data_IF_915182883626
#
_entry.id   IF_915182883626
#
_cell.length_a   1.000
_cell.length_b   1.000
_cell.length_c   1.000
_cell.angle_alpha   90.00
_cell.angle_beta   90.00
_cell.angle_gamma   90.00
#
_symmetry.space_group_name_H-M   'P 1'
#
loop_
_entity.id
_entity.type
_entity.pdbx_description
1 polymer ?
#
# COMPACT_ATOMS: atom_id res chain seq x y z
N UNK A 1 17.93 -23.44 -23.37
CA UNK A 1 16.97 -22.69 -22.71
C UNK A 1 16.18 -23.45 -21.98
N UNK A 2 17.06 -23.33 -20.49
CA UNK A 2 16.34 -23.66 -19.00
C UNK A 2 15.06 -23.05 -19.41
N UNK A 3 14.00 -24.33 -19.33
CA UNK A 3 12.44 -24.56 -19.22
C UNK A 3 12.47 -24.17 -17.26
N UNK A 4 11.59 -23.28 -16.98
CA UNK A 4 11.52 -22.75 -15.50
C UNK A 4 10.95 -23.84 -14.92
N UNK A 5 12.08 -24.40 -13.88
CA UNK A 5 11.96 -25.62 -12.82
C UNK A 5 10.44 -25.42 -11.84
N UNK A 6 10.43 -24.67 -12.08
CA UNK A 6 9.26 -24.48 -10.77
C UNK A 6 7.82 -24.11 -11.42
N UNK A 7 6.46 -24.73 -10.94
CA UNK A 7 4.89 -24.41 -10.65
C UNK A 7 4.64 -23.41 -10.37
N UNK A 8 3.76 -22.46 -10.51
CA UNK A 8 3.25 -21.29 -9.84
C UNK A 8 1.78 -21.45 -9.48
N UNK A 9 1.03 -22.05 -8.35
CA UNK A 9 -0.30 -22.03 -8.13
C UNK A 9 -0.63 -20.63 -7.55
N UNK A 10 -1.50 -20.09 -8.27
CA UNK A 10 -2.09 -18.71 -7.84
C UNK A 10 -3.88 -18.94 -6.94
N UNK A 11 -4.29 -18.63 -5.63
CA UNK A 11 -5.28 -18.29 -5.32
C UNK A 11 -5.56 -17.07 -4.85
N UNK A 12 -6.69 -16.63 -5.26
CA UNK A 12 -7.32 -15.10 -4.87
C UNK A 12 -8.43 -14.84 -4.67
N UNK A 13 -8.54 -14.26 -3.54
CA UNK A 13 -9.79 -13.96 -2.73
C UNK A 13 -9.97 -12.61 -2.61
N UNK A 14 -10.49 -11.82 -3.24
CA UNK A 14 -10.71 -10.38 -3.26
C UNK A 14 -9.17 -9.99 -3.07
N UNK A 15 -9.00 -8.89 -2.09
CA UNK A 15 -7.26 -8.05 -1.85
C UNK A 15 -6.42 -9.79 -1.59
N UNK A 16 -6.65 -10.60 -1.54
CA UNK A 16 -5.90 -12.10 -1.00
C UNK A 16 -5.08 -12.84 -1.95
N UNK A 17 -3.97 -12.73 -2.28
CA UNK A 17 -3.28 -13.78 -3.49
C UNK A 17 -2.26 -14.72 -2.64
N UNK A 18 -2.38 -15.47 -2.85
CA UNK A 18 -1.01 -16.80 -2.54
C UNK A 18 -0.46 -17.79 -3.57
N UNK A 19 0.30 -17.29 -3.98
CA UNK A 19 1.46 -17.54 -4.69
C UNK A 19 1.97 -18.95 -4.32
N UNK A 20 2.07 -20.34 -4.74
CA UNK A 20 2.85 -21.46 -4.59
C UNK A 20 4.18 -21.52 -5.14
N UNK A 21 5.12 -21.59 -5.18
CA UNK A 21 6.51 -21.83 -5.50
C UNK A 21 7.40 -23.12 -5.69
N UNK A 22 6.94 -24.32 -6.53
CA UNK A 22 8.01 -25.60 -6.10
C UNK A 22 8.40 -26.08 -7.76
N UNK A 23 9.24 -26.94 -7.42
CA UNK A 23 10.45 -27.31 -6.72
C UNK A 23 11.27 -26.08 -6.62
N UNK A 24 11.89 -26.10 -5.27
CA UNK A 24 13.39 -24.82 -5.48
C UNK A 24 14.29 -25.74 -4.64
N UNK A 25 15.52 -25.32 -5.01
CA UNK A 25 16.91 -25.84 -4.51
C UNK A 25 16.92 -25.83 -3.18
N UNK A 26 17.21 -26.55 -2.50
CA UNK A 26 17.56 -26.63 -0.82
C UNK A 26 17.81 -24.70 -0.31
N UNK A 27 17.45 -23.92 0.58
CA UNK A 27 18.12 -22.54 0.54
C UNK A 27 17.05 -21.73 -0.14
N UNK A 28 16.98 -21.62 -1.26
CA UNK A 28 16.78 -20.76 -2.32
C UNK A 28 15.75 -20.72 -1.84
N UNK A 29 14.66 -20.96 -1.47
CA UNK A 29 12.78 -20.58 -0.68
C UNK A 29 12.88 -19.38 0.21
N UNK A 30 14.18 -19.07 1.03
CA UNK A 30 14.47 -18.13 2.15
C UNK A 30 14.92 -16.72 0.95
N UNK A 31 16.25 -17.34 0.44
CA UNK A 31 16.79 -16.19 -0.71
C UNK A 31 15.41 -15.20 -1.45
N UNK A 32 14.89 -16.49 -1.80
CA UNK A 32 13.58 -15.56 -3.22
C UNK A 32 12.79 -15.26 -2.29
N UNK A 33 12.38 -15.86 -1.51
CA UNK A 33 10.97 -15.04 -0.48
C UNK A 33 10.90 -13.90 0.26
N UNK A 34 12.44 -13.67 0.24
CA UNK A 34 12.69 -12.73 1.07
C UNK A 34 12.81 -11.59 0.50
N UNK A 35 13.74 -12.08 -0.98
CA UNK A 35 13.40 -10.86 -1.97
C UNK A 35 12.27 -10.69 -2.65
N UNK A 36 11.07 -11.51 -3.21
CA UNK A 36 10.33 -11.19 -3.38
C UNK A 36 9.56 -10.13 -2.11
N UNK A 37 9.14 -10.32 -0.89
CA UNK A 37 8.29 -9.63 0.20
C UNK A 37 9.04 -8.31 0.08
N UNK A 38 10.52 -8.03 0.04
CA UNK A 38 10.78 -7.25 -0.10
C UNK A 38 10.50 -6.14 -1.09
N UNK A 39 10.68 -6.29 -2.51
CA UNK A 39 10.57 -5.97 -3.64
C UNK A 39 8.74 -5.44 -3.79
N UNK A 40 7.98 -6.68 -2.93
CA UNK A 40 6.36 -6.50 -3.25
C UNK A 40 6.15 -5.09 -2.31
N UNK A 41 6.89 -4.96 -0.77
CA UNK A 41 6.57 -3.89 -0.04
C UNK A 41 6.98 -2.38 -0.52
N UNK A 42 8.18 -2.26 -1.29
CA UNK A 42 9.00 -1.34 -1.39
C UNK A 42 8.56 -0.73 -3.21
N UNK A 43 8.60 -1.85 -4.03
CA UNK A 43 9.18 -1.47 -5.72
C UNK A 43 7.91 -1.38 -6.15
N UNK A 44 6.06 -1.62 -5.24
CA UNK A 44 4.86 -1.19 -6.08
C UNK A 44 4.25 0.33 -6.02
N UNK A 45 4.36 0.90 -7.19
CA UNK A 45 4.33 2.10 -7.45
C UNK A 45 3.01 2.38 -6.76
N UNK A 46 2.40 3.20 -5.93
CA UNK A 46 1.28 3.68 -5.23
C UNK A 46 0.84 5.43 -5.02
N UNK A 47 -0.34 5.79 -4.68
CA UNK A 47 -0.79 6.63 -4.54
C UNK A 47 -1.58 7.21 -2.67
N UNK A 48 -1.22 7.98 -2.96
CA UNK A 48 -1.31 8.42 -0.98
C UNK A 48 -1.51 9.84 -0.54
N UNK A 49 -2.24 10.39 0.25
CA UNK A 49 -2.23 11.78 0.98
C UNK A 49 -1.47 12.02 1.68
N UNK A 50 -0.57 13.09 1.45
CA UNK A 50 1.14 13.67 2.02
C UNK A 50 1.00 14.58 2.41
N UNK A 51 0.00 15.25 2.08
CA UNK A 51 -0.15 16.57 3.36
C UNK A 51 -1.55 17.32 2.97
N UNK A 52 -2.32 17.62 4.52
CA UNK A 52 -3.66 17.59 4.64
C UNK A 52 -3.38 19.37 5.40
N UNK A 53 -3.84 20.30 5.21
CA UNK A 53 -5.16 21.56 5.84
C UNK A 53 -6.01 21.68 5.70
N UNK A 54 -6.35 22.08 7.39
CA UNK A 54 -7.67 22.19 7.62
C UNK A 54 -7.84 23.58 7.29
N UNK A 55 -9.07 24.37 7.58
CA UNK A 55 -9.40 25.79 8.01
C UNK A 55 -9.95 25.49 9.39
N UNK A 56 -9.27 26.95 10.21
CA UNK A 56 -9.90 26.77 11.52
C UNK A 56 -9.38 25.91 12.85
N UNK A 57 -8.39 24.68 11.83
CA UNK A 57 -7.62 23.92 13.27
C UNK A 57 -6.24 24.09 12.91
N UNK A 58 -6.02 24.54 14.21
CA UNK A 58 -4.42 25.34 14.63
C UNK A 58 -3.52 23.76 14.72
N UNK A 59 -3.64 22.87 15.03
CA UNK A 59 -3.43 21.10 15.65
C UNK A 59 -4.14 20.25 15.15
N UNK A 60 -3.30 19.37 15.07
CA UNK A 60 -4.17 17.52 14.81
C UNK A 60 -5.23 17.39 16.28
N UNK A 61 -4.73 17.96 17.26
CA UNK A 61 -6.09 17.26 18.52
C UNK A 61 -7.22 18.66 18.53
N UNK A 62 -7.41 19.15 17.57
CA UNK A 62 -8.06 20.44 17.50
C UNK A 62 -9.81 19.92 16.95
N UNK A 63 -11.02 20.35 17.25
CA UNK A 63 -12.03 20.48 16.96
C UNK A 63 -12.66 21.31 15.71
N UNK A 64 -13.30 21.25 15.07
CA UNK A 64 -13.75 21.96 13.77
C UNK A 64 -15.23 22.11 13.80
N UNK A 65 -15.57 23.36 14.01
CA UNK A 65 -17.31 23.79 14.32
C UNK A 65 -18.08 23.23 13.35
N UNK A 66 -18.93 22.41 13.83
CA UNK A 66 -20.10 21.64 13.07
C UNK A 66 -19.91 20.56 12.32
N UNK A 67 -18.51 19.75 13.10
CA UNK A 67 -17.89 18.58 12.75
C UNK A 67 -17.86 17.66 13.84
N UNK A 68 -18.71 16.28 13.58
CA UNK A 68 -18.55 15.44 14.55
C UNK A 68 -17.03 15.13 14.75
N UNK A 69 -16.52 14.58 14.89
CA UNK A 69 -14.84 14.23 14.16
C UNK A 69 -13.98 14.71 14.87
N UNK A 70 -12.69 14.74 15.56
CA UNK A 70 -11.71 15.60 15.35
C UNK A 70 -10.64 15.47 14.27
N UNK A 71 -10.03 16.57 14.38
CA UNK A 71 -8.97 16.74 13.14
C UNK A 71 -8.03 15.33 12.95
N UNK A 72 -7.67 14.57 14.01
CA UNK A 72 -7.34 13.63 14.40
C UNK A 72 -7.40 12.13 13.77
N UNK A 73 -9.18 11.51 14.07
CA UNK A 73 -10.32 11.16 13.42
C UNK A 73 -9.93 11.10 11.84
N UNK A 74 -10.28 12.51 11.62
CA UNK A 74 -10.02 12.92 9.90
C UNK A 74 -9.00 12.28 9.53
N UNK A 75 -7.69 12.70 9.86
CA UNK A 75 -6.43 12.52 9.37
C UNK A 75 -6.08 10.69 8.89
N UNK A 76 -6.47 10.09 10.09
CA UNK A 76 -6.62 8.39 10.59
C UNK A 76 -7.85 7.80 9.23
N UNK A 77 -8.98 8.51 8.78
CA UNK A 77 -9.77 8.18 7.87
C UNK A 77 -9.19 8.55 6.30
N UNK A 78 -8.62 9.57 6.46
CA UNK A 78 -7.70 10.05 5.27
C UNK A 78 -6.46 8.88 4.78
N UNK A 79 -5.64 8.30 5.75
CA UNK A 79 -4.88 7.27 5.50
C UNK A 79 -5.32 6.05 5.10
N UNK A 80 -6.50 5.64 5.19
CA UNK A 80 -7.03 4.64 4.70
C UNK A 80 -7.93 4.52 3.18
N UNK A 81 -7.72 6.07 2.95
CA UNK A 81 -8.09 6.51 1.27
C UNK A 81 -7.35 5.45 0.29
N UNK A 82 -8.15 4.91 -0.84
CA UNK A 82 -7.36 4.20 -1.64
C UNK A 82 -7.89 4.91 -3.11
N UNK A 83 -6.82 5.70 -3.70
CA UNK A 83 -7.07 5.96 -5.13
C UNK A 83 -5.77 5.88 -5.98
N UNK A 84 -6.04 6.37 -7.46
CA UNK A 84 -5.55 5.96 -8.30
C UNK A 84 -4.87 7.09 -8.75
N UNK A 85 -3.68 7.52 -9.53
CA UNK A 85 -3.15 8.44 -10.15
C UNK A 85 -2.64 8.88 -11.27
N UNK A 86 -3.15 8.97 -12.27
CA UNK A 86 -2.87 8.86 -13.71
C UNK A 86 -1.17 9.08 -14.03
N UNK A 87 -0.78 10.24 -13.45
CA UNK A 87 0.42 10.71 -13.61
C UNK A 87 1.32 10.70 -12.52
N UNK A 88 2.86 10.85 -12.62
CA UNK A 88 3.63 10.75 -11.48
C UNK A 88 3.77 12.30 -11.07
N UNK A 89 2.99 12.96 -10.13
CA UNK A 89 3.20 14.29 -9.32
C UNK A 89 3.25 14.03 -7.93
N UNK A 90 3.05 15.38 -7.18
CA UNK A 90 2.24 15.99 -5.99
C UNK A 90 0.96 16.66 -7.05
N UNK A 91 -0.62 16.02 -6.23
CA UNK A 91 -1.02 16.90 -6.56
C UNK A 91 -2.25 17.70 -5.59
N UNK A 92 -2.53 18.82 -5.51
CA UNK A 92 -3.31 19.50 -4.90
C UNK A 92 -4.36 19.88 -5.40
N UNK A 93 -5.33 19.50 -4.54
CA UNK A 93 -6.57 19.14 -4.67
C UNK A 93 -7.25 20.53 -3.51
N UNK A 94 -7.68 21.52 -3.66
CA UNK A 94 -8.20 22.79 -3.40
C UNK A 94 -9.44 23.03 -2.46
#
# INVERSE_FOLDING_TARGET
MFSPIFFTQKTEEGNYGKFVIEPLPQGFGQSMGHALRRTLLSSLKGAGVTNIKFEGASHLFSTIAGVKESVLEIMFNLKQLKFAVKDGGPYKIT
#
